data_IF_250752635289
#
_entry.id   IF_250752635289
#
_cell.length_a   1.000
_cell.length_b   1.000
_cell.length_c   1.000
_cell.angle_alpha   90.00
_cell.angle_beta   90.00
_cell.angle_gamma   90.00
#
_symmetry.space_group_name_H-M   'P 1'
#
loop_
_entity.id
_entity.type
_entity.pdbx_description
1 polymer ?
#
# COMPACT_ATOMS: atom_id res chain seq x y z
N UNK A 1 5.94 -5.01 -10.94
CA UNK A 1 4.91 -6.85 -10.17
C UNK A 1 4.11 -5.80 -9.26
N UNK A 2 3.06 -6.25 -9.82
CA UNK A 2 1.48 -5.79 -8.69
C UNK A 2 1.81 -6.35 -7.08
N UNK A 3 1.90 -5.33 -6.03
CA UNK A 3 1.63 -5.89 -4.73
C UNK A 3 0.78 -6.51 -4.21
N UNK A 4 0.67 -7.48 -3.57
CA UNK A 4 -0.77 -8.42 -3.31
C UNK A 4 -1.27 -7.77 -1.66
N UNK A 5 -2.93 -8.07 -1.24
CA UNK A 5 -3.06 -8.22 0.08
C UNK A 5 -2.30 -9.22 0.81
N UNK A 6 -2.24 -10.26 0.35
CA UNK A 6 -1.55 -11.66 0.64
C UNK A 6 0.17 -10.76 1.05
N UNK A 7 0.32 -10.46 0.52
CA UNK A 7 2.31 -9.79 0.40
C UNK A 7 1.98 -8.95 1.99
N UNK A 8 1.26 -7.84 1.92
CA UNK A 8 0.50 -7.20 2.67
C UNK A 8 0.18 -8.05 4.58
N UNK A 9 -0.22 -8.93 4.66
CA UNK A 9 -1.02 -9.71 5.49
C UNK A 9 0.39 -10.85 5.91
N UNK A 10 1.34 -10.72 4.95
CA UNK A 10 2.94 -11.72 4.80
C UNK A 10 3.50 -10.74 6.23
N UNK A 11 3.58 -9.56 5.49
CA UNK A 11 4.92 -8.68 6.66
C UNK A 11 3.67 -8.25 7.82
N UNK A 12 2.73 -8.17 7.61
CA UNK A 12 2.03 -8.17 9.02
C UNK A 12 2.50 -8.92 9.95
N UNK A 13 2.17 -9.95 9.42
CA UNK A 13 2.77 -11.20 10.88
C UNK A 13 3.83 -10.87 11.45
N UNK A 14 4.91 -11.02 10.48
CA UNK A 14 6.23 -11.25 10.52
C UNK A 14 6.52 -10.23 11.88
N UNK A 15 6.03 -8.47 11.46
CA UNK A 15 5.74 -7.72 13.05
C UNK A 15 5.49 -7.89 13.75
N UNK A 16 4.11 -8.99 13.82
CA UNK A 16 3.38 -9.03 15.35
C UNK A 16 4.40 -10.52 15.60
N UNK A 17 5.02 -11.28 15.09
CA UNK A 17 6.12 -12.15 16.04
C UNK A 17 7.40 -11.45 16.04
N UNK A 18 8.04 -10.81 15.81
CA UNK A 18 8.98 -9.90 16.06
C UNK A 18 9.96 -10.62 15.01
N UNK A 19 9.73 -11.03 13.76
CA UNK A 19 10.38 -11.92 12.87
C UNK A 19 11.02 -10.65 11.89
N UNK A 20 12.33 -11.21 11.47
CA UNK A 20 12.84 -10.47 10.30
C UNK A 20 12.67 -10.20 9.07
N UNK A 21 12.39 -12.21 8.72
CA UNK A 21 12.04 -12.91 7.85
C UNK A 21 10.76 -13.02 7.18
N UNK A 22 10.78 -12.21 6.19
CA UNK A 22 9.03 -12.82 4.93
C UNK A 22 9.37 -13.51 4.12
N UNK A 23 8.61 -14.26 3.92
CA UNK A 23 8.30 -15.55 3.12
C UNK A 23 7.01 -14.98 2.12
N UNK A 24 7.33 -15.09 1.15
CA UNK A 24 6.22 -14.60 -0.25
C UNK A 24 6.49 -15.76 -0.97
N UNK A 25 5.16 -15.70 -1.76
CA UNK A 25 5.16 -17.12 -2.91
C UNK A 25 6.37 -17.60 -3.75
N UNK A 26 6.77 -16.57 -4.17
CA UNK A 26 8.35 -17.17 -5.33
C UNK A 26 9.60 -16.58 -4.33
N UNK A 27 9.69 -15.98 -3.28
CA UNK A 27 11.00 -15.27 -2.63
C UNK A 27 10.59 -15.48 -1.30
N UNK A 28 11.91 -15.34 -0.23
CA UNK A 28 12.11 -15.20 0.77
C UNK A 28 12.99 -13.95 1.42
N UNK A 29 12.83 -12.77 1.85
CA UNK A 29 13.31 -11.59 1.99
C UNK A 29 13.40 -11.33 3.18
N UNK A 30 14.95 -11.09 4.24
CA UNK A 30 15.24 -10.70 5.20
C UNK A 30 15.62 -9.60 5.53
N UNK A 31 14.60 -8.80 5.99
CA UNK A 31 14.75 -7.54 6.49
C UNK A 31 15.71 -7.13 7.73
N UNK A 32 16.86 -6.23 8.19
CA UNK A 32 17.80 -6.33 8.89
C UNK A 32 16.65 -5.67 10.18
N UNK A 33 16.30 -4.77 10.18
CA UNK A 33 15.83 -3.97 11.23
C UNK A 33 14.29 -4.04 11.04
N UNK A 34 13.40 -4.10 12.02
CA UNK A 34 11.92 -3.96 12.10
C UNK A 34 11.65 -2.38 11.44
N UNK A 35 12.01 -1.53 11.69
CA UNK A 35 12.22 -0.13 10.79
C UNK A 35 11.94 -0.79 9.39
N UNK A 36 12.77 -1.53 8.77
CA UNK A 36 12.45 -1.66 7.68
C UNK A 36 11.48 -2.35 6.82
N UNK A 37 10.80 -3.30 7.88
CA UNK A 37 9.74 -3.96 7.71
C UNK A 37 8.92 -3.09 7.62
N UNK A 38 8.61 -2.01 8.43
CA UNK A 38 7.19 -0.88 8.80
C UNK A 38 7.37 -0.13 7.13
N UNK A 39 8.56 0.21 6.95
CA UNK A 39 9.09 1.12 5.76
C UNK A 39 8.19 -0.16 4.65
N UNK A 40 8.31 -1.18 4.08
CA UNK A 40 7.81 -2.13 3.41
C UNK A 40 6.29 -2.35 3.31
N UNK A 41 5.87 -2.59 4.39
CA UNK A 41 4.71 -2.40 4.93
C UNK A 41 3.77 -1.05 4.55
N UNK A 42 4.51 0.15 4.48
CA UNK A 42 3.72 0.99 3.96
C UNK A 42 3.62 1.36 2.42
N UNK A 43 5.19 0.92 1.59
CA UNK A 43 4.83 0.55 0.62
C UNK A 43 3.83 0.28 0.03
N UNK A 44 4.05 -1.00 0.50
CA UNK A 44 2.87 -2.19 -0.46
C UNK A 44 1.38 -1.67 -0.10
N UNK A 45 1.25 -0.56 0.95
CA UNK A 45 -0.21 0.02 1.02
C UNK A 45 0.06 0.92 0.29
N UNK A 46 1.28 1.68 -0.08
CA UNK A 46 0.62 2.98 -0.91
C UNK A 46 0.50 2.06 -2.53
N UNK A 47 1.15 1.42 -2.69
CA UNK A 47 1.12 0.77 -3.88
C UNK A 47 -0.17 0.15 -4.32
N UNK A 48 -0.84 -0.97 -3.30
CA UNK A 48 -2.13 -1.21 -3.31
C UNK A 48 -3.04 -0.04 -3.08
N UNK A 49 -2.88 0.74 -2.58
CA UNK A 49 -3.72 2.06 -2.80
C UNK A 49 -3.78 2.95 -4.46
N UNK A 50 -2.33 3.06 -4.93
CA UNK A 50 -2.48 3.67 -6.13
C UNK A 50 -2.60 2.73 -7.25
N UNK A 51 -2.72 1.56 -7.19
CA UNK A 51 -3.17 0.46 -8.04
C UNK A 51 -4.54 -0.11 -8.42
N UNK A 52 -5.12 0.96 -7.43
CA UNK A 52 -6.65 0.91 -7.74
C UNK A 52 -7.61 1.96 -8.63
N UNK A 53 -6.43 3.00 -9.06
CA UNK A 53 -6.55 3.85 -9.88
C UNK A 53 -7.06 4.53 -9.54
N UNK A 54 -6.81 6.18 -10.22
CA UNK A 54 -7.78 7.45 -9.83
C UNK A 54 -8.95 7.38 -9.22
N UNK A 55 -9.34 7.82 -7.92
CA UNK A 55 -10.77 8.24 -8.07
C UNK A 55 -11.06 9.45 -8.69
N UNK A 56 -12.41 8.98 -9.58
CA UNK A 56 -12.85 10.02 -10.44
C UNK A 56 -12.98 10.94 -9.54
N UNK A 57 -12.34 12.35 -9.47
CA UNK A 57 -12.70 13.23 -8.61
C UNK A 57 -13.94 14.52 -8.95
N UNK A 58 -14.96 14.42 -8.89
CA UNK A 58 -16.35 15.02 -9.52
C UNK A 58 -16.34 16.05 -8.75
N UNK A 59 -15.37 16.90 -9.56
CA UNK A 59 -15.63 18.62 -9.62
C UNK A 59 -16.82 19.07 -9.98
N UNK A 60 -17.69 19.24 -8.91
CA UNK A 60 -19.22 20.14 -9.45
C UNK A 60 -18.44 21.65 -10.02
N UNK A 61 -18.40 21.84 -10.90
CA UNK A 61 -18.24 23.76 -11.31
C UNK A 61 -19.37 24.27 -11.32
N UNK A 62 -19.72 24.62 -10.40
CA UNK A 62 -20.75 25.44 -10.44
C UNK A 62 -20.52 27.05 -11.30
N UNK A 63 -20.55 27.17 -12.50
CA UNK A 63 -21.06 28.41 -13.21
C UNK A 63 -22.37 28.69 -12.26
N UNK A 64 -21.73 29.89 -11.53
CA UNK A 64 -22.84 31.16 -11.28
C UNK A 64 -22.81 31.84 -12.20
N UNK A 65 -23.78 31.46 -13.58
CA UNK A 65 -24.60 32.21 -14.31
C UNK A 65 -25.32 33.10 -13.65
N UNK A 66 -24.83 34.60 -13.61
CA UNK A 66 -25.40 35.71 -13.91
C UNK A 66 -26.17 36.32 -14.87
N UNK A 67 -27.45 35.68 -15.39
CA UNK A 67 -28.52 35.85 -15.45
C UNK A 67 -28.82 37.40 -15.23
N UNK A 68 -28.57 38.07 -16.23
CA UNK A 68 -29.46 39.26 -16.43
C UNK A 68 -28.34 40.53 -15.77
#
# INVERSE_FOLDING_TARGET
MAYTQAHLAAVERAIARGERVVRYSDRTVEYRTVDELIKARDLIRTELSQSAGPRSRVVRLYHGGKGL
#
